data_IF_249740816003
#
_entry.id   IF_249740816003
#
_cell.length_a   1.000
_cell.length_b   1.000
_cell.length_c   1.000
_cell.angle_alpha   90.00
_cell.angle_beta   90.00
_cell.angle_gamma   90.00
#
_symmetry.space_group_name_H-M   'P 1'
#
loop_
_entity.id
_entity.type
_entity.pdbx_description
1 polymer ?
#
# COMPACT_ATOMS: atom_id res chain seq x y z
N UNK A 1 -1.08 -22.56 -11.98
CA UNK A 1 -1.69 -21.90 -10.77
C UNK A 1 -2.66 -20.76 -11.72
N UNK A 2 -3.87 -20.72 -11.85
CA UNK A 2 -4.63 -19.28 -11.63
C UNK A 2 -3.72 -17.90 -11.17
N UNK A 3 -4.20 -16.91 -12.46
CA UNK A 3 -3.15 -15.66 -12.42
C UNK A 3 -3.36 -14.80 -10.83
N UNK A 4 -4.49 -15.09 -10.18
CA UNK A 4 -4.88 -14.33 -9.40
C UNK A 4 -4.20 -15.29 -7.83
N UNK A 5 -3.65 -16.63 -7.84
CA UNK A 5 -2.80 -17.26 -7.05
C UNK A 5 -1.52 -16.37 -6.82
N UNK A 6 -1.02 -16.50 -7.80
CA UNK A 6 0.70 -15.43 -7.93
C UNK A 6 0.37 -14.38 -7.50
N UNK A 7 -0.65 -13.50 -7.83
CA UNK A 7 -0.72 -12.34 -7.20
C UNK A 7 -0.78 -12.70 -5.33
N UNK A 8 -1.85 -13.09 -4.77
CA UNK A 8 -1.99 -14.10 -3.70
C UNK A 8 -0.42 -14.13 -2.56
N UNK A 9 0.52 -14.92 -3.74
CA UNK A 9 1.49 -15.59 -3.25
C UNK A 9 2.69 -14.32 -3.20
N UNK A 10 2.39 -12.99 -4.07
CA UNK A 10 3.07 -12.12 -3.78
C UNK A 10 2.67 -10.78 -2.97
N UNK A 11 1.55 -11.33 -2.86
CA UNK A 11 1.04 -10.47 -1.52
C UNK A 11 1.38 -10.93 -0.33
N UNK A 12 1.43 -12.11 -0.23
CA UNK A 12 2.06 -12.49 0.86
C UNK A 12 3.00 -12.46 1.64
N UNK A 13 4.61 -12.51 0.89
CA UNK A 13 5.55 -12.39 0.88
C UNK A 13 5.56 -11.03 1.17
N UNK A 14 5.01 -9.82 0.41
CA UNK A 14 5.31 -8.25 0.80
C UNK A 14 4.60 -7.84 2.19
N UNK A 15 3.36 -9.01 2.54
CA UNK A 15 3.08 -8.78 4.08
C UNK A 15 3.93 -9.11 4.84
N UNK A 16 4.81 -10.15 4.50
CA UNK A 16 6.09 -10.79 5.44
C UNK A 16 7.31 -9.69 5.30
N UNK A 17 7.69 -9.52 4.64
CA UNK A 17 8.67 -8.69 4.24
C UNK A 17 8.48 -7.29 5.54
N UNK A 18 7.43 -6.75 5.34
CA UNK A 18 7.01 -5.79 6.14
C UNK A 18 6.73 -5.89 7.63
N UNK A 19 6.19 -7.05 8.00
CA UNK A 19 5.95 -7.55 9.25
C UNK A 19 7.39 -7.49 10.04
N UNK A 20 8.32 -8.39 8.90
CA UNK A 20 9.88 -8.49 9.78
C UNK A 20 10.68 -7.15 9.67
N UNK A 21 10.17 -5.98 8.74
CA UNK A 21 10.82 -4.69 9.18
C UNK A 21 10.06 -3.78 10.23
N UNK A 22 8.57 -4.34 10.37
CA UNK A 22 8.24 -3.90 12.14
C UNK A 22 8.70 -4.51 12.89
N UNK A 23 9.14 -6.04 13.02
CA UNK A 23 9.36 -6.51 14.50
C UNK A 23 10.61 -6.23 15.28
N UNK A 24 11.25 -6.25 13.62
CA UNK A 24 13.00 -5.82 13.69
C UNK A 24 13.27 -4.36 14.21
N UNK A 25 12.07 -3.35 14.09
CA UNK A 25 12.64 -2.02 14.58
C UNK A 25 13.50 -1.14 14.17
N UNK A 26 14.20 -2.04 12.63
CA UNK A 26 15.26 -1.61 12.02
C UNK A 26 14.44 -0.75 11.17
N UNK A 27 13.14 -0.13 11.25
CA UNK A 27 12.65 0.62 10.74
C UNK A 27 12.90 2.51 11.49
N UNK A 28 14.33 2.32 11.29
CA UNK A 28 14.64 3.81 11.05
C UNK A 28 13.64 4.77 9.67
N UNK A 29 12.90 5.21 10.16
CA UNK A 29 11.77 5.70 9.71
C UNK A 29 12.37 6.87 8.08
N UNK A 30 13.45 7.20 8.40
CA UNK A 30 14.46 7.87 7.39
C UNK A 30 15.10 6.77 6.38
N UNK A 31 15.02 5.59 6.47
CA UNK A 31 15.68 4.81 5.30
C UNK A 31 14.68 4.69 4.51
N UNK A 32 14.96 4.87 3.02
CA UNK A 32 14.48 4.88 1.64
C UNK A 32 14.31 3.21 1.75
N UNK A 33 14.66 2.31 1.93
CA UNK A 33 14.59 0.91 1.49
C UNK A 33 13.05 0.58 2.53
N UNK A 34 12.78 1.14 3.85
CA UNK A 34 11.61 1.02 4.21
C UNK A 34 10.39 1.56 4.11
N UNK A 35 10.64 3.00 3.68
CA UNK A 35 9.44 3.94 3.20
C UNK A 35 9.19 3.16 1.86
N UNK A 36 9.59 2.91 1.18
CA UNK A 36 9.83 2.37 -0.52
C UNK A 36 9.03 1.06 -0.42
N UNK A 37 8.89 -0.32 1.02
CA UNK A 37 8.66 -0.86 1.22
C UNK A 37 7.32 -0.81 1.59
N UNK A 38 7.14 0.36 2.02
CA UNK A 38 5.86 0.87 2.79
C UNK A 38 4.69 1.47 1.59
N UNK A 39 5.12 1.49 0.82
CA UNK A 39 4.76 2.31 -0.21
C UNK A 39 4.15 1.01 -1.17
N UNK A 40 5.22 0.29 -1.24
CA UNK A 40 4.77 -0.63 -2.05
C UNK A 40 3.77 -1.52 -1.45
N UNK A 41 4.01 -2.02 -0.05
CA UNK A 41 2.48 -2.52 0.72
C UNK A 41 1.29 -1.88 0.80
N UNK A 42 1.57 -0.63 1.04
CA UNK A 42 0.10 0.01 1.06
C UNK A 42 -0.71 0.17 -0.48
N UNK A 43 0.10 0.37 -1.86
CA UNK A 43 -0.32 0.00 -3.20
C UNK A 43 -0.76 -1.07 -2.96
N UNK A 44 -0.18 -2.53 -2.56
CA UNK A 44 -0.41 -3.59 -2.92
C UNK A 44 -1.37 -3.96 -2.48
N UNK A 45 -1.96 -3.78 -1.15
CA UNK A 45 -3.08 -4.02 -0.42
C UNK A 45 -4.49 -3.15 -0.78
N UNK A 46 -4.14 -1.81 -1.28
CA UNK A 46 -4.96 -0.71 -1.26
C UNK A 46 -5.60 -1.36 -2.73
N UNK A 47 -4.49 -1.99 -3.55
CA UNK A 47 -5.21 -2.22 -4.97
C UNK A 47 -5.86 -3.33 -5.24
N UNK A 48 -5.49 -4.59 -3.62
CA UNK A 48 -6.37 -5.51 -3.94
C UNK A 48 -7.39 -5.79 -3.05
N UNK A 49 -7.58 -4.55 -1.98
CA UNK A 49 -8.84 -4.38 -1.68
C UNK A 49 -10.17 -4.12 -2.58
N UNK A 50 -9.28 -2.54 -3.45
CA UNK A 50 -10.42 -2.41 -4.29
C UNK A 50 -10.98 -3.14 -5.28
N UNK A 51 -9.59 -3.89 -6.09
CA UNK A 51 -9.97 -5.08 -7.34
C UNK A 51 -10.29 -5.91 -6.71
N UNK A 52 -10.07 -6.88 -5.68
CA UNK A 52 -11.15 -8.05 -5.19
C UNK A 52 -12.39 -7.62 -4.73
N UNK A 53 -12.65 -6.64 -4.08
CA UNK A 53 -14.55 -6.28 -3.60
C UNK A 53 -14.81 -5.22 -4.77
N UNK A 54 -14.51 -5.26 -6.18
CA UNK A 54 -14.73 -4.53 -7.67
C UNK A 54 -15.30 -6.00 -7.99
N UNK A 55 -14.44 -6.87 -8.20
CA UNK A 55 -14.72 -7.92 -8.78
C UNK A 55 -15.81 -9.49 -8.78
N UNK A 56 -15.29 -9.27 -6.95
CA UNK A 56 -15.71 -10.38 -6.13
C UNK A 56 -17.46 -10.03 -6.15
N UNK A 57 -18.04 -10.52 -6.35
CA UNK A 57 -19.35 -10.10 -5.52
C UNK A 57 -19.71 -11.34 -4.11
N UNK A 58 -20.01 -10.76 -2.76
CA UNK A 58 -19.96 -11.18 -2.15
C UNK A 58 -21.51 -11.29 -1.28
N UNK A 59 -22.25 -12.21 -1.61
CA UNK A 59 -23.56 -12.40 -1.90
C UNK A 59 -24.41 -12.35 -0.10
N UNK A 60 -23.31 -12.62 0.57
CA UNK A 60 -23.53 -12.34 2.29
C UNK A 60 -22.73 -11.10 2.95
N UNK A 61 -22.20 -10.07 1.91
CA UNK A 61 -21.68 -9.00 2.55
C UNK A 61 -22.32 -7.50 2.13
N UNK A 62 -22.97 -6.93 3.16
CA UNK A 62 -23.45 -5.87 2.64
C UNK A 62 -23.06 -4.94 1.15
N UNK A 63 -23.76 -4.32 0.35
CA UNK A 63 -23.29 -3.48 -0.66
C UNK A 63 -22.43 -2.50 -0.35
N UNK A 64 -22.96 -2.12 1.14
CA UNK A 64 -22.42 -0.61 1.83
C UNK A 64 -21.04 -1.52 2.56
N UNK A 65 -20.87 -2.42 3.06
CA UNK A 65 -19.52 -2.76 3.46
C UNK A 65 -18.65 -3.19 2.31
N UNK A 66 -19.04 -3.68 1.46
CA UNK A 66 -17.89 -4.05 0.34
C UNK A 66 -17.38 -2.54 -0.02
N UNK A 67 -18.06 -1.70 -0.31
CA UNK A 67 -18.22 -0.02 -1.01
C UNK A 67 -16.81 0.73 0.31
N UNK A 68 -17.10 0.44 1.96
CA UNK A 68 -16.26 0.93 2.58
C UNK A 68 -15.07 0.54 2.60
N UNK A 69 -15.10 -1.13 2.03
CA UNK A 69 -13.70 -1.95 2.25
C UNK A 69 -12.95 -1.25 1.06
N UNK A 70 -13.32 -0.74 0.17
CA UNK A 70 -13.02 -0.99 -1.65
C UNK A 70 -12.58 1.04 -1.05
N UNK A 71 -12.98 1.48 -0.59
CA UNK A 71 -12.69 3.02 -0.30
C UNK A 71 -11.47 2.95 1.03
N UNK A 72 -11.60 2.40 1.76
CA UNK A 72 -10.36 2.03 2.25
C UNK A 72 -9.30 1.79 2.05
N UNK A 73 -9.39 0.64 0.71
CA UNK A 73 -8.34 0.39 -0.42
C UNK A 73 -7.45 1.66 -1.01
N UNK A 74 -8.99 2.48 -1.31
CA UNK A 74 -8.09 3.90 -1.83
C UNK A 74 -7.28 4.65 -1.15
N UNK A 75 -7.67 4.83 0.06
CA UNK A 75 -6.94 5.67 1.05
C UNK A 75 -6.18 5.03 1.52
N UNK A 76 -5.48 3.99 1.49
CA UNK A 76 -4.32 3.33 1.49
C UNK A 76 -3.47 3.71 0.01
N UNK A 77 -3.78 3.66 -1.19
CA UNK A 77 -3.17 3.99 -2.20
C UNK A 77 -2.65 6.12 -1.81
N UNK A 78 -3.79 6.64 -1.63
CA UNK A 78 -3.67 7.86 -1.30
C UNK A 78 -2.79 7.89 -0.50
N UNK A 79 -2.79 7.78 0.53
CA UNK A 79 -1.42 7.28 1.79
C UNK A 79 -0.04 7.48 1.72
N UNK A 80 0.07 6.29 0.66
CA UNK A 80 1.20 5.80 0.02
C UNK A 80 1.92 6.95 -1.00
N UNK A 81 0.89 7.44 -1.90
CA UNK A 81 1.41 8.15 -2.81
C UNK A 81 1.48 9.85 -2.47
N UNK A 82 0.72 10.80 -1.48
CA UNK A 82 1.28 11.86 -1.13
C UNK A 82 1.65 11.97 0.49
N UNK A 83 1.85 10.39 1.42
CA UNK A 83 2.32 11.14 2.46
C UNK A 83 4.05 10.30 2.57
N UNK A 84 4.15 9.13 1.83
CA UNK A 84 5.14 8.24 1.72
C UNK A 84 5.85 8.22 0.44
N UNK A 85 5.75 8.67 -0.85
CA UNK A 85 6.35 8.69 -1.89
C UNK A 85 7.24 9.79 -1.95
N UNK A 86 6.42 11.24 -1.14
CA UNK A 86 7.21 12.58 -1.27
C UNK A 86 8.48 12.60 -0.67
N UNK A 87 8.16 11.65 0.61
CA UNK A 87 9.53 11.60 1.63
C UNK A 87 10.90 10.40 0.76
N UNK A 88 10.58 9.97 0.51
CA UNK A 88 11.15 9.09 -0.55
C UNK A 88 12.08 9.68 -1.80
N UNK A 89 10.88 10.74 -2.27
CA UNK A 89 11.60 11.32 -3.63
C UNK A 89 12.74 12.54 -3.22
N UNK A 90 12.57 13.06 -1.46
CA UNK A 90 13.52 13.81 -0.87
C UNK A 90 14.69 13.24 -0.65
N UNK A 91 14.75 12.21 -0.17
CA UNK A 91 15.65 11.16 0.04
C UNK A 91 16.87 10.99 -1.04
N UNK A 92 16.63 10.78 -2.13
CA UNK A 92 16.94 11.09 -3.57
C UNK A 92 17.41 12.14 -4.20
N UNK A 93 17.45 13.50 -3.05
CA UNK A 93 17.10 14.53 -4.07
C UNK A 93 16.70 15.08 -5.55
N UNK A 94 15.40 14.32 -5.90
CA UNK A 94 14.78 14.69 -6.38
C UNK A 94 13.55 16.13 -6.12
N UNK A 95 13.95 16.94 -6.65
CA UNK A 95 13.17 18.20 -6.74
C UNK A 95 11.59 18.27 -7.36
N UNK A 96 10.63 18.12 -6.26
CA UNK A 96 9.02 18.22 -6.84
C UNK A 96 8.74 19.22 -6.64
N UNK A 97 8.50 20.47 -7.56
CA UNK A 97 8.33 21.86 -7.76
C UNK A 97 6.54 21.99 -7.01
N UNK A 98 5.88 21.30 -6.47
CA UNK A 98 4.86 20.84 -5.81
C UNK A 98 4.66 20.71 -4.28
N UNK A 99 5.47 20.41 -3.83
CA UNK A 99 5.78 20.09 -2.29
C UNK A 99 6.84 20.85 -1.48
N UNK A 100 6.16 22.23 -1.18
CA UNK A 100 6.53 22.99 -0.63
C UNK A 100 5.27 23.74 0.09
N UNK A 101 4.85 23.48 1.14
CA UNK A 101 4.06 24.18 2.15
C UNK A 101 4.76 24.94 2.50
N UNK A 102 4.70 26.33 3.12
CA UNK A 102 5.60 27.24 4.05
C UNK A 102 4.94 26.39 5.16
#
# INVERSE_FOLDING_TARGET
>A
MKWYGIYFFILKILVMIQFLFVIFKKGTKDTALYIGSEILFKVSIGLFLMLFFFVNKFPELHHVDQLIISFGGSLLIYDAVFNDLPKLIEMYNIYIPYINPE
#
